data_IF_903659865415
#
_entry.id   IF_903659865415
#
_cell.length_a   1.000
_cell.length_b   1.000
_cell.length_c   1.000
_cell.angle_alpha   90.00
_cell.angle_beta   90.00
_cell.angle_gamma   90.00
#
_symmetry.space_group_name_H-M   'P 1'
#
loop_
_entity.id
_entity.type
_entity.pdbx_description
1 polymer ?
#
# COMPACT_ATOMS: atom_id res chain seq x y z
N UNK A 1 16.49 -11.36 -0.78
CA UNK A 1 15.63 -10.35 -1.00
C UNK A 1 15.10 -10.49 -2.31
N UNK A 2 13.78 -10.88 -2.70
CA UNK A 2 13.39 -10.00 -3.90
C UNK A 2 11.65 -9.82 -3.77
N UNK A 3 11.46 -8.27 -3.81
CA UNK A 3 10.48 -7.53 -3.50
C UNK A 3 9.97 -7.91 -4.93
N UNK A 4 8.38 -7.91 -5.08
CA UNK A 4 7.48 -7.84 -6.11
C UNK A 4 6.07 -6.78 -5.67
N UNK A 5 6.10 -5.34 -6.65
CA UNK A 5 5.74 -4.64 -6.85
C UNK A 5 4.50 -4.46 -8.05
N UNK A 6 3.34 -4.28 -7.81
CA UNK A 6 2.61 -4.59 -8.55
C UNK A 6 1.74 -2.85 -8.62
N UNK A 7 1.56 -2.21 -9.49
CA UNK A 7 1.11 -0.86 -9.60
C UNK A 7 -0.15 -0.76 -10.10
N UNK A 8 -0.89 -0.08 -9.74
CA UNK A 8 -2.42 0.45 -10.01
C UNK A 8 -3.16 -0.74 -10.32
N UNK A 9 -3.53 -1.28 -9.51
CA UNK A 9 -4.52 -2.73 -10.01
C UNK A 9 -6.35 -1.80 -10.29
N UNK A 10 -6.74 -1.97 -11.01
CA UNK A 10 -7.84 -1.36 -11.50
C UNK A 10 -9.37 -2.49 -11.28
N UNK A 11 -10.30 -2.17 -10.69
CA UNK A 11 -11.59 -2.92 -10.31
C UNK A 11 -11.27 -4.67 -10.37
N UNK A 12 -12.37 -5.32 -10.46
CA UNK A 12 -12.64 -6.48 -10.14
C UNK A 12 -11.81 -7.29 -10.84
N UNK A 13 -11.42 -7.23 -12.28
CA UNK A 13 -10.63 -7.61 -13.49
C UNK A 13 -9.08 -7.65 -12.98
N UNK A 14 -8.85 -6.56 -12.42
CA UNK A 14 -7.27 -6.19 -11.87
C UNK A 14 -7.04 -7.62 -10.96
N UNK A 15 -8.07 -7.10 -9.74
CA UNK A 15 -8.10 -7.87 -8.30
C UNK A 15 -8.36 -9.59 -8.60
N UNK A 16 -9.01 -9.44 -9.81
CA UNK A 16 -9.06 -11.12 -10.26
C UNK A 16 -8.00 -12.13 -10.83
N UNK A 17 -7.02 -11.36 -11.47
CA UNK A 17 -5.73 -11.42 -12.11
C UNK A 17 -4.86 -12.10 -10.86
N UNK A 18 -4.76 -10.65 -9.96
CA UNK A 18 -3.59 -10.77 -8.70
C UNK A 18 -4.04 -12.24 -8.08
N UNK A 19 -5.66 -12.41 -7.46
CA UNK A 19 -5.95 -13.31 -6.73
C UNK A 19 -5.63 -14.68 -7.68
N UNK A 20 -5.60 -15.23 -9.25
CA UNK A 20 -5.54 -15.76 -9.51
C UNK A 20 -3.92 -16.31 -9.66
N UNK A 21 -3.11 -15.68 -10.28
CA UNK A 21 -1.99 -15.24 -10.68
C UNK A 21 -0.43 -15.71 -9.78
N UNK A 22 -1.19 -14.58 -8.73
CA UNK A 22 -0.11 -14.08 -7.87
C UNK A 22 0.38 -15.25 -6.71
N UNK A 23 -0.11 -16.09 -6.08
CA UNK A 23 0.41 -17.11 -5.60
C UNK A 23 1.19 -18.18 -6.03
N UNK A 24 1.09 -18.26 -7.69
CA UNK A 24 1.82 -19.33 -8.67
C UNK A 24 3.00 -18.26 -8.84
N UNK A 25 3.31 -16.91 -9.32
CA UNK A 25 4.25 -15.86 -9.26
C UNK A 25 5.26 -15.85 -8.10
N UNK A 26 4.40 -16.16 -6.92
CA UNK A 26 5.14 -15.92 -5.44
C UNK A 26 5.99 -17.05 -5.50
N UNK A 27 5.67 -18.39 -5.58
CA UNK A 27 6.40 -19.87 -5.47
C UNK A 27 7.55 -19.90 -6.54
N UNK A 28 6.85 -19.52 -7.62
CA UNK A 28 7.63 -19.66 -9.08
C UNK A 28 9.32 -19.16 -8.78
N UNK A 29 8.91 -17.59 -8.80
CA UNK A 29 10.02 -16.87 -8.57
C UNK A 29 10.69 -16.55 -7.19
N UNK A 30 10.47 -17.28 -6.01
CA UNK A 30 10.99 -17.08 -4.31
C UNK A 30 10.76 -15.75 -4.25
N UNK A 31 9.68 -14.98 -4.24
CA UNK A 31 9.23 -13.80 -4.23
C UNK A 31 9.21 -13.84 -2.64
N UNK A 32 10.27 -13.13 -1.80
CA UNK A 32 10.34 -12.76 -0.36
C UNK A 32 8.87 -11.93 0.14
N UNK A 33 8.37 -10.62 -0.54
CA UNK A 33 7.85 -9.56 -0.21
C UNK A 33 6.71 -8.81 -1.24
N UNK A 34 5.56 -9.00 -1.10
CA UNK A 34 4.85 -8.53 -2.34
C UNK A 34 4.20 -6.83 -1.72
N UNK A 35 4.36 -6.09 -2.75
CA UNK A 35 3.82 -4.37 -2.76
C UNK A 35 2.55 -4.14 -3.84
N UNK A 36 1.24 -3.82 -3.22
CA UNK A 36 0.25 -3.77 -4.92
C UNK A 36 -0.51 -2.23 -4.06
N UNK A 37 -0.18 -1.16 -5.46
CA UNK A 37 -1.13 -0.32 -5.24
C UNK A 37 -2.67 -0.55 -5.87
N UNK A 38 -3.63 -0.80 -4.36
CA UNK A 38 -4.66 -0.83 -4.52
C UNK A 38 -5.98 0.45 -4.68
N UNK A 39 -5.15 1.60 -5.28
CA UNK A 39 -6.34 2.55 -4.81
C UNK A 39 -7.48 2.46 -5.44
N UNK A 40 -7.45 1.66 -6.74
CA UNK A 40 -8.30 1.79 -7.73
C UNK A 40 -9.36 0.24 -7.68
N UNK A 41 -9.18 -0.29 -6.95
CA UNK A 41 -9.81 -1.87 -6.73
C UNK A 41 -11.25 -2.19 -6.68
N UNK A 42 -12.06 -1.35 -6.33
CA UNK A 42 -13.41 -1.43 -6.20
C UNK A 42 -14.01 -1.32 -7.59
N UNK A 43 -14.89 -2.08 -7.53
CA UNK A 43 -16.48 -2.19 -8.63
C UNK A 43 -16.33 -1.11 -9.47
N UNK A 44 -16.21 0.20 -8.91
CA UNK A 44 -16.17 1.64 -9.61
C UNK A 44 -15.14 2.08 -10.33
N UNK A 45 -13.77 1.14 -10.35
CA UNK A 45 -12.89 1.26 -10.63
C UNK A 45 -11.76 2.87 -9.50
N UNK A 46 -12.49 3.04 -8.41
CA UNK A 46 -11.61 4.12 -7.50
C UNK A 46 -11.76 3.19 -5.75
N UNK A 47 -11.14 3.48 -5.18
CA UNK A 47 -10.84 3.39 -3.71
C UNK A 47 -10.58 1.20 -4.10
N UNK A 48 -10.80 1.37 -2.55
CA UNK A 48 -10.39 -0.03 -1.99
C UNK A 48 -11.78 -0.67 -0.70
N UNK A 49 -12.14 -1.64 -0.78
CA UNK A 49 -13.22 -1.95 -0.08
C UNK A 49 -12.44 -3.21 1.21
N UNK A 50 -12.99 -3.34 2.22
CA UNK A 50 -12.51 -3.89 3.08
C UNK A 50 -12.54 -5.67 2.88
N UNK A 51 -13.58 -5.81 2.27
CA UNK A 51 -13.49 -7.27 1.60
C UNK A 51 -12.70 -7.59 0.34
N UNK A 52 -12.00 -6.48 -0.37
CA UNK A 52 -11.31 -6.57 -1.36
C UNK A 52 -9.58 -6.59 -0.85
N UNK A 53 -9.11 -5.80 0.43
CA UNK A 53 -8.32 -5.70 0.64
C UNK A 53 -7.72 -7.00 1.20
N UNK A 54 -8.59 -7.93 1.88
CA UNK A 54 -8.75 -8.99 2.78
C UNK A 54 -8.49 -10.30 2.20
N UNK A 55 -8.93 -9.94 0.46
CA UNK A 55 -8.92 -11.09 -0.37
C UNK A 55 -7.24 -10.96 -1.28
N UNK A 56 -7.09 -9.74 -1.77
CA UNK A 56 -5.24 -9.42 -1.69
C UNK A 56 -4.40 -9.85 -0.84
N UNK A 57 -4.95 -9.85 0.52
CA UNK A 57 -3.99 -10.11 1.94
C UNK A 57 -3.88 -12.07 1.64
N UNK A 58 -5.53 -12.30 1.45
CA UNK A 58 -5.45 -13.65 1.63
C UNK A 58 -4.59 -14.42 -0.16
N UNK A 59 -4.33 -13.81 -0.81
CA UNK A 59 -3.74 -14.17 -2.04
C UNK A 59 -2.05 -13.98 -1.88
N UNK A 60 -1.53 -13.28 -0.98
CA UNK A 60 -0.22 -13.29 -0.73
C UNK A 60 0.16 -12.21 -1.20
N UNK A 61 -0.59 -10.99 -0.82
CA UNK A 61 -0.18 -9.48 -0.70
C UNK A 61 0.52 -9.28 0.39
N UNK A 62 1.05 -8.42 0.57
CA UNK A 62 1.76 -8.08 1.95
C UNK A 62 1.68 -7.09 2.77
N UNK A 63 1.28 -5.86 1.33
CA UNK A 63 0.94 -4.34 1.75
C UNK A 63 0.49 -3.94 0.67
N UNK A 64 -0.56 -3.17 1.24
CA UNK A 64 -1.30 -2.36 -0.16
C UNK A 64 -1.22 -1.02 0.07
N UNK A 65 -0.68 -0.28 -0.91
CA UNK A 65 0.09 1.32 -1.14
C UNK A 65 -1.76 1.84 -1.91
N UNK A 66 -2.17 3.27 -1.49
CA UNK A 66 -3.26 3.46 -1.88
C UNK A 66 -2.70 4.92 -2.54
N UNK A 67 -3.58 6.00 -3.10
CA UNK A 67 -3.72 7.52 -3.12
C UNK A 67 -4.55 8.41 -3.10
N UNK A 68 -4.75 9.59 -4.41
CA UNK A 68 -5.83 10.22 -4.07
C UNK A 68 -7.38 9.23 -3.60
N UNK A 69 -7.69 8.45 -4.12
CA UNK A 69 -9.04 7.58 -4.32
C UNK A 69 -9.26 6.87 -2.61
N UNK A 70 -8.49 7.18 -1.79
CA UNK A 70 -8.30 5.87 -0.80
C UNK A 70 -9.39 6.07 0.28
N UNK A 71 -9.99 7.79 -0.29
CA UNK A 71 -11.64 7.70 0.85
C UNK A 71 -12.50 7.43 -0.05
N UNK A 72 -12.84 7.06 -1.06
CA UNK A 72 -14.02 7.03 -2.24
C UNK A 72 -14.96 5.77 -1.57
N UNK A 73 -14.64 5.07 -0.78
CA UNK A 73 -15.01 3.69 -0.53
C UNK A 73 -15.31 4.48 1.20
N UNK A 74 -16.44 4.54 1.63
CA UNK A 74 -16.78 4.79 2.95
C UNK A 74 -16.55 4.11 4.15
N UNK A 75 -16.01 2.60 4.13
CA UNK A 75 -16.13 1.63 4.90
C UNK A 75 -14.12 1.76 5.11
N UNK A 76 -13.55 2.42 3.99
CA UNK A 76 -12.25 2.35 4.17
C UNK A 76 -11.57 2.80 5.27
N UNK A 77 -12.34 4.10 5.65
CA UNK A 77 -11.81 5.07 6.93
C UNK A 77 -12.19 4.07 8.12
N UNK A 78 -12.95 3.22 8.55
CA UNK A 78 -12.70 2.26 9.75
C UNK A 78 -11.79 1.22 9.55
N UNK A 79 -11.66 0.82 8.12
CA UNK A 79 -10.98 -0.14 8.10
C UNK A 79 -9.56 -0.32 8.39
N UNK A 80 -9.28 1.25 7.86
CA UNK A 80 -7.66 1.58 7.33
C UNK A 80 -6.91 1.83 8.93
N UNK A 81 -7.68 2.07 10.48
CA UNK A 81 -7.46 2.40 11.27
C UNK A 81 -6.85 1.10 11.91
N UNK A 82 -7.57 0.00 11.85
CA UNK A 82 -7.17 -1.49 12.26
C UNK A 82 -6.33 -2.13 11.37
N UNK A 83 -6.27 -2.03 9.66
CA UNK A 83 -5.33 -2.92 8.97
C UNK A 83 -4.05 -1.78 8.60
N UNK A 84 -2.97 -2.74 9.40
CA UNK A 84 -1.51 -1.80 9.25
C UNK A 84 -1.05 -2.10 7.76
N UNK A 85 -1.83 -3.44 6.78
CA UNK A 85 -1.42 -3.41 5.62
C UNK A 85 -1.65 -2.23 4.43
N UNK A 86 -2.63 -1.85 5.14
CA UNK A 86 -3.19 -0.85 3.93
C UNK A 86 -2.84 0.49 4.79
N UNK A 87 -2.25 1.00 3.17
CA UNK A 87 -0.97 2.74 3.95
C UNK A 87 -2.08 3.36 2.80
N UNK A 88 -2.38 4.63 3.40
CA UNK A 88 -2.83 5.66 2.71
C UNK A 88 -1.62 6.69 2.10
N UNK A 89 -1.41 7.87 1.56
CA UNK A 89 -0.03 8.65 1.20
C UNK A 89 0.14 9.58 2.55
N UNK A 90 1.45 9.29 2.95
CA UNK A 90 1.80 9.62 4.26
C UNK A 90 1.88 11.44 4.46
N UNK A 91 1.95 12.12 2.93
CA UNK A 91 1.76 13.58 2.94
C UNK A 91 0.04 13.71 2.68
N UNK A 92 -0.73 12.88 3.33
CA UNK A 92 -1.98 13.87 3.67
C UNK A 92 -1.98 14.46 4.24
N UNK A 93 -2.60 15.71 4.56
CA UNK A 93 -2.84 16.11 5.58
C UNK A 93 -3.63 16.02 6.96
N UNK A 94 -3.14 15.71 8.29
CA UNK A 94 -3.25 15.22 9.67
C UNK A 94 -5.11 16.19 9.54
N UNK A 95 -5.41 15.93 10.62
CA UNK A 95 -5.70 14.27 11.38
C UNK A 95 -6.29 13.25 10.08
N UNK A 96 -5.75 12.32 9.13
CA UNK A 96 -6.36 11.59 8.32
C UNK A 96 -6.21 9.55 8.92
N UNK A 97 -6.81 9.12 9.07
CA UNK A 97 -7.09 8.09 9.36
C UNK A 97 -6.26 6.87 9.08
N UNK A 98 -5.60 5.90 9.77
CA UNK A 98 -4.97 4.84 9.59
C UNK A 98 -3.12 5.20 9.17
N UNK A 99 -2.10 4.83 8.69
CA UNK A 99 -0.96 5.22 8.42
C UNK A 99 -0.48 5.52 6.78
N UNK A 100 0.71 6.03 6.73
CA UNK A 100 1.27 6.31 5.25
C UNK A 100 2.74 5.67 5.79
N UNK A 101 3.12 5.00 6.78
CA UNK A 101 4.36 4.27 6.76
C UNK A 101 3.87 3.37 7.64
N UNK A 102 4.65 1.95 7.66
CA UNK A 102 4.85 1.09 8.09
C UNK A 102 5.96 -0.41 8.19
N UNK A 103 6.64 -1.04 9.23
CA UNK A 103 7.57 -1.30 9.29
C UNK A 103 7.31 -3.37 9.31
N UNK A 104 7.36 -4.13 8.30
CA UNK A 104 7.46 -5.02 8.23
C UNK A 104 8.85 -6.52 8.38
N UNK A 105 8.66 -7.54 9.47
CA UNK A 105 9.29 -8.42 9.53
C UNK A 105 9.14 -9.27 8.27
N UNK A 106 10.62 -9.97 7.88
CA UNK A 106 10.83 -10.68 6.70
C UNK A 106 11.37 -12.35 7.95
N UNK A 107 10.74 -13.66 7.05
CA UNK A 107 11.56 -14.62 8.02
C UNK A 107 12.98 -14.77 7.74
N UNK A 108 13.22 -14.08 7.15
CA UNK A 108 15.15 -14.45 7.28
C UNK A 108 16.01 -13.05 8.60
N UNK A 109 14.71 -12.53 9.06
CA UNK A 109 15.27 -12.05 10.29
C UNK A 109 15.04 -9.95 9.71
N UNK A 110 15.06 -9.76 8.34
CA UNK A 110 15.43 -8.58 7.63
C UNK A 110 14.28 -7.42 8.00
N UNK A 111 13.80 -6.85 8.19
CA UNK A 111 12.62 -6.21 8.42
C UNK A 111 12.63 -4.74 6.78
N UNK A 112 11.76 -4.34 6.26
CA UNK A 112 11.30 -4.08 5.31
C UNK A 112 10.34 -2.72 5.78
N UNK A 113 11.15 -1.38 5.65
CA UNK A 113 9.37 -0.05 6.06
C UNK A 113 9.22 0.38 4.19
N UNK A 114 7.94 0.43 4.36
CA UNK A 114 7.07 0.93 3.30
C UNK A 114 6.46 1.95 3.60
N UNK A 115 6.61 3.25 2.65
CA UNK A 115 6.80 4.98 2.48
C UNK A 115 5.63 4.77 1.67
N UNK A 116 4.75 5.11 2.00
CA UNK A 116 3.71 5.26 0.55
C UNK A 116 3.46 7.05 0.41
N UNK A 117 3.58 7.36 -0.83
CA UNK A 117 3.99 8.91 -0.76
C UNK A 117 3.15 9.50 -1.99
N UNK A 118 2.07 10.51 -2.17
CA UNK A 118 1.22 11.00 -3.28
C UNK A 118 1.92 12.12 -3.75
N UNK A 119 1.73 11.92 -5.54
CA UNK A 119 2.47 13.13 -5.71
C UNK A 119 1.62 14.29 -5.59
N UNK A 120 2.11 15.65 -6.00
CA UNK A 120 0.81 16.86 -6.29
C UNK A 120 0.25 17.64 -6.96
N UNK A 121 1.20 16.80 -8.46
CA UNK A 121 0.40 17.44 -9.75
C UNK A 121 -0.85 17.24 -9.83
N UNK A 122 -1.55 18.27 -9.80
CA UNK A 122 -3.26 17.78 -10.27
C UNK A 122 -3.54 17.21 -9.32
N UNK A 123 -3.34 16.72 -8.23
CA UNK A 123 -3.47 16.43 -6.68
C UNK A 123 -4.25 17.10 -6.18
N UNK A 124 -5.41 16.80 -5.22
CA UNK A 124 -6.52 17.82 -3.96
C UNK A 124 -4.90 17.79 -3.35
N UNK A 125 -4.92 19.15 -2.70
CA UNK A 125 -3.79 19.58 -1.77
C UNK A 125 -3.33 18.26 -0.40
N UNK A 126 -1.96 18.35 -0.57
CA UNK A 126 -1.30 17.47 0.12
C UNK A 126 -0.09 18.05 0.72
N UNK A 127 0.98 17.73 1.42
CA UNK A 127 2.25 18.16 1.93
C UNK A 127 3.24 17.66 0.61
N UNK A 128 4.02 19.24 0.29
CA UNK A 128 5.00 18.49 -0.60
C UNK A 128 6.00 17.55 -0.53
N UNK A 129 5.71 16.42 -1.25
CA UNK A 129 6.02 14.89 -1.70
C UNK A 129 7.85 14.88 -1.67
N UNK A 130 8.55 15.92 -1.87
CA UNK A 130 9.83 15.44 -1.54
C UNK A 130 10.67 16.48 -0.53
N UNK A 131 9.49 17.67 0.13
CA UNK A 131 9.80 18.24 1.58
C UNK A 131 9.54 16.63 2.61
N UNK A 132 8.23 16.29 2.02
CA UNK A 132 7.68 14.97 3.27
C UNK A 132 8.97 13.94 3.26
N UNK A 133 9.38 13.52 2.33
CA UNK A 133 10.11 12.29 1.90
C UNK A 133 11.36 12.87 2.58
N UNK A 134 12.37 13.78 2.45
CA UNK A 134 13.61 14.25 2.87
C UNK A 134 13.35 14.60 4.94
N UNK A 135 12.34 15.13 5.06
CA UNK A 135 12.07 14.95 6.53
C UNK A 135 11.78 13.78 6.26
N UNK A 136 11.22 13.10 6.43
CA UNK A 136 11.09 10.94 7.10
C UNK A 136 12.50 10.97 6.40
N UNK A 137 13.45 10.87 5.80
CA UNK A 137 14.51 9.96 5.42
C UNK A 137 15.65 10.28 7.04
N UNK A 138 15.90 11.89 7.22
CA UNK A 138 16.09 12.79 7.92
C UNK A 138 15.91 12.07 9.57
N UNK A 139 14.47 11.92 9.71
CA UNK A 139 14.15 11.36 11.25
C UNK A 139 14.25 10.03 11.29
N UNK A 140 14.23 9.66 10.16
CA UNK A 140 14.07 7.75 10.34
C UNK A 140 15.59 7.49 9.72
N UNK A 141 16.74 7.87 10.23
CA UNK A 141 17.91 7.26 9.18
C UNK A 141 18.16 5.37 9.64
N UNK A 142 17.63 4.83 8.50
CA UNK A 142 17.75 3.44 8.54
C UNK A 142 19.57 2.90 9.06
N UNK A 143 19.57 2.97 10.37
CA UNK A 143 20.64 2.61 10.92
C UNK A 143 21.07 1.23 10.25
N UNK A 144 22.05 1.45 9.40
CA UNK A 144 22.78 -0.38 8.76
C UNK A 144 23.04 -0.65 10.56
N UNK A 145 22.65 -1.74 10.55
CA UNK A 145 22.90 -3.03 11.91
C UNK A 145 22.81 -4.02 11.27
#
# INVERSE_FOLDING_TARGET
MKILFLGDIIGLSGCSAVEKYLPEQIEKNQIDFVVVNGENCSEQGVGITEKIANNLFNSGVNVITSGNHIWDQKETANHIEKENRLLRPYNLFSPAPGKGFEIFPLDNGLKIGILNLMGNVFMKKSEDVFLVAKKFLRNNSLKKD
#
